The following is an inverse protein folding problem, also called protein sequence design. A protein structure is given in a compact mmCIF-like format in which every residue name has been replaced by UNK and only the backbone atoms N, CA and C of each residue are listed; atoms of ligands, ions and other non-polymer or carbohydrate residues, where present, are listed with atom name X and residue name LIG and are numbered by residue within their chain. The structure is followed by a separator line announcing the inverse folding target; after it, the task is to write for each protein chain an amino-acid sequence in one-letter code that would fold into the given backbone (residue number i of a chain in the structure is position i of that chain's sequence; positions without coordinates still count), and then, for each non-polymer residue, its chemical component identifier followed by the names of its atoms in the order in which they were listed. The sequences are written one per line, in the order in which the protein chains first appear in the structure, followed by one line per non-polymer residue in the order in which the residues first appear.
data_IF_576106845169
#
_entry.id   IF_576106845169
#
_cell.length_a   1.000
_cell.length_b   1.000
_cell.length_c   1.000
_cell.angle_alpha   90.00
_cell.angle_beta   90.00
_cell.angle_gamma   90.00
#
_symmetry.space_group_name_H-M   'P 1'
#
loop_
_entity.id
_entity.type
_entity.pdbx_description
1 polymer ?
#
# COMPACT_ATOMS: atom_id res chain seq x y z
N UNK A 1 -7.13 56.98 40.34
CA UNK A 1 -5.89 55.98 40.05
C UNK A 1 -6.38 54.60 39.63
N UNK A 2 -6.97 54.21 38.51
CA UNK A 2 -7.56 53.20 38.09
C UNK A 2 -7.72 52.73 36.90
N UNK A 3 -6.74 53.54 36.32
CA UNK A 3 -6.85 52.97 34.71
C UNK A 3 -5.30 52.64 33.77
N UNK A 4 -4.59 53.01 35.16
CA UNK A 4 -3.17 52.58 34.41
C UNK A 4 -3.11 51.11 35.00
N UNK A 5 -3.51 50.71 36.24
CA UNK A 5 -2.98 49.30 36.68
C UNK A 5 -3.90 48.00 35.04
N UNK A 6 -4.84 48.58 34.60
CA UNK A 6 -5.46 47.53 33.75
C UNK A 6 -4.84 47.15 32.55
N UNK A 7 -3.99 48.38 32.29
CA UNK A 7 -3.32 48.49 30.93
C UNK A 7 -1.86 47.53 30.54
N UNK A 8 -1.08 47.50 32.68
CA UNK A 8 -0.66 46.32 32.77
C UNK A 8 -0.33 44.97 32.62
N UNK A 9 -2.06 44.80 33.43
CA UNK A 9 -2.45 43.36 33.50
C UNK A 9 -2.43 42.72 31.86
N UNK A 10 -3.43 43.89 30.88
CA UNK A 10 -3.43 43.41 29.76
C UNK A 10 -2.07 42.90 28.78
N UNK A 11 -1.11 43.13 29.56
CA UNK A 11 -0.03 43.20 28.81
C UNK A 11 0.68 42.04 29.00
N UNK A 12 0.79 41.33 30.60
CA UNK A 12 1.54 40.43 30.92
C UNK A 12 0.83 39.12 30.35
N UNK A 13 -0.56 39.48 30.21
CA UNK A 13 -1.07 38.16 29.39
C UNK A 13 -0.76 37.96 27.60
N UNK A 14 -0.14 38.85 27.54
CA UNK A 14 0.30 38.72 25.72
C UNK A 14 1.72 38.08 25.34
N UNK A 15 2.10 36.78 26.00
CA UNK A 15 2.79 36.11 25.87
C UNK A 15 1.80 35.48 24.64
N UNK A 16 1.20 34.85 23.86
CA UNK A 16 1.06 34.47 22.99
C UNK A 16 1.89 33.64 22.71
N UNK A 17 2.77 32.71 23.07
CA UNK A 17 3.81 31.94 21.97
C UNK A 17 3.00 31.50 20.76
N UNK A 18 3.71 31.93 19.57
CA UNK A 18 3.65 31.82 18.53
C UNK A 18 3.97 30.64 18.42
N UNK A 19 3.32 29.52 18.56
CA UNK A 19 3.94 28.42 17.40
C UNK A 19 4.43 28.48 16.59
N UNK A 20 5.52 29.38 15.56
CA UNK A 20 5.51 29.21 14.56
C UNK A 20 4.96 27.69 14.05
N UNK A 21 4.08 27.71 13.35
CA UNK A 21 4.17 26.31 12.62
C UNK A 21 4.74 26.16 12.08
N UNK A 22 6.04 25.18 11.47
CA UNK A 22 7.13 25.24 11.12
C UNK A 22 6.78 25.47 9.53
N UNK A 23 6.86 26.23 8.77
CA UNK A 23 6.61 26.42 7.10
C UNK A 23 6.99 25.11 6.89
N UNK A 24 6.31 23.78 5.55
CA UNK A 24 6.10 22.91 5.64
C UNK A 24 7.35 22.95 3.92
N UNK A 25 8.38 21.91 4.37
CA UNK A 25 9.26 21.81 3.37
C UNK A 25 8.35 21.69 1.85
N UNK A 26 9.14 22.54 1.15
CA UNK A 26 8.79 21.90 -0.66
C UNK A 26 9.42 21.88 -0.93
N UNK A 27 8.98 20.86 -2.22
CA UNK A 27 9.88 20.47 -3.09
C UNK A 27 9.32 20.30 -4.98
N UNK A 28 9.20 21.38 -5.90
CA UNK A 28 9.01 21.53 -7.18
C UNK A 28 9.13 19.97 -8.17
N UNK A 29 8.38 19.83 -8.48
CA UNK A 29 8.20 18.79 -9.66
C UNK A 29 7.88 19.75 -10.77
N UNK A 30 9.47 19.05 -11.91
CA UNK A 30 9.20 20.16 -13.17
C UNK A 30 8.72 19.04 -13.84
N UNK A 31 7.67 19.83 -14.83
CA UNK A 31 7.08 19.20 -16.02
C UNK A 31 7.98 18.61 -17.27
N UNK A 32 8.59 17.69 -17.68
CA UNK A 32 8.99 17.17 -18.92
C UNK A 32 8.14 16.43 -19.81
N UNK A 33 9.27 16.15 -21.34
CA UNK A 33 8.64 15.72 -22.05
C UNK A 33 9.65 15.09 -22.87
N UNK A 34 11.14 15.03 -22.19
CA UNK A 34 11.75 13.88 -22.66
C UNK A 34 11.86 12.57 -22.20
N UNK A 35 12.16 11.07 -22.66
CA UNK A 35 11.84 9.81 -22.56
C UNK A 35 13.77 9.81 -21.15
N UNK A 36 12.64 9.41 -20.19
CA UNK A 36 13.87 8.58 -19.53
C UNK A 36 14.28 7.40 -19.38
N UNK A 37 15.84 7.06 -19.39
CA UNK A 37 16.41 5.76 -19.33
C UNK A 37 16.79 5.47 -17.75
N UNK A 38 16.17 4.39 -17.01
CA UNK A 38 16.08 4.10 -15.85
C UNK A 38 17.45 3.31 -16.16
N UNK A 39 19.22 4.21 -15.47
CA UNK A 39 20.09 3.24 -15.43
C UNK A 39 20.41 3.84 -14.32
N UNK A 40 20.06 4.50 -13.31
CA UNK A 40 20.76 4.82 -12.52
C UNK A 40 21.89 6.26 -12.44
N UNK A 41 21.70 6.47 -13.66
CA UNK A 41 22.90 7.95 -13.65
C UNK A 41 22.00 9.42 -13.80
N UNK A 42 22.23 10.55 -14.17
CA UNK A 42 21.80 11.90 -13.92
C UNK A 42 22.26 12.28 -15.07
N UNK A 43 22.40 11.96 -16.23
CA UNK A 43 22.89 12.36 -17.62
C UNK A 43 22.07 13.17 -18.58
N UNK A 44 20.55 13.34 -17.88
CA UNK A 44 19.68 13.92 -18.89
C UNK A 44 19.49 15.88 -18.33
N UNK A 45 19.53 16.01 -19.14
CA UNK A 45 20.21 17.88 -19.14
C UNK A 45 18.84 18.12 -18.04
N UNK A 46 17.38 17.90 -18.27
CA UNK A 46 16.17 18.16 -17.40
C UNK A 46 16.80 18.05 -15.74
N UNK A 47 17.35 17.45 -15.46
CA UNK A 47 18.02 16.61 -14.45
C UNK A 47 18.93 17.60 -13.75
N UNK A 48 19.53 18.12 -14.30
CA UNK A 48 20.74 19.58 -13.85
C UNK A 48 20.13 20.60 -13.40
N UNK A 49 18.49 20.93 -14.60
CA UNK A 49 17.58 21.73 -14.03
C UNK A 49 16.82 22.20 -13.04
N UNK A 50 16.49 20.41 -12.59
CA UNK A 50 14.97 20.02 -12.03
C UNK A 50 15.67 20.91 -10.49
N UNK A 51 15.19 20.98 -9.66
CA UNK A 51 15.05 21.29 -8.50
C UNK A 51 15.36 20.42 -7.31
N UNK A 52 16.50 20.47 -6.64
CA UNK A 52 17.17 19.39 -5.48
C UNK A 52 16.60 20.13 -4.55
N UNK A 53 15.91 18.94 -3.45
CA UNK A 53 16.18 18.88 -2.10
C UNK A 53 17.16 18.00 -1.58
N UNK A 54 17.79 18.86 -0.32
CA UNK A 54 18.68 17.75 0.34
C UNK A 54 18.61 18.47 1.68
N UNK A 55 19.70 18.17 2.86
CA UNK A 55 19.48 18.50 3.96
C UNK A 55 18.58 17.77 5.04
N UNK A 56 19.13 16.30 4.84
CA UNK A 56 18.29 15.58 5.61
C UNK A 56 18.36 15.12 7.16
N UNK A 57 17.38 15.24 7.95
CA UNK A 57 18.13 14.78 9.63
C UNK A 57 17.61 13.68 9.77
N UNK A 58 18.30 13.78 10.68
CA UNK A 58 18.12 11.93 11.59
C UNK A 58 16.68 12.16 12.03
N UNK A 59 16.12 10.87 11.98
CA UNK A 59 15.07 10.44 12.42
C UNK A 59 15.48 8.98 13.56
N UNK A 60 16.32 8.58 13.30
CA UNK A 60 16.57 7.48 14.04
C UNK A 60 18.44 7.92 13.98
N UNK A 61 19.34 7.46 15.86
CA UNK A 61 18.70 7.59 16.88
C UNK A 61 18.01 8.91 16.94
N UNK A 62 19.00 10.23 16.77
CA UNK A 62 17.96 11.94 17.29
C UNK A 62 17.13 12.30 16.20
N UNK A 63 16.42 12.99 16.33
CA UNK A 63 15.69 13.47 15.27
C UNK A 63 15.71 14.77 15.78
N UNK A 64 17.07 15.86 15.50
CA UNK A 64 17.58 16.75 16.29
C UNK A 64 18.55 17.41 15.36
N UNK A 65 19.26 16.33 14.31
CA UNK A 65 20.63 16.79 13.83
C UNK A 65 20.39 16.03 12.64
N UNK A 66 21.52 16.72 11.54
CA UNK A 66 21.61 16.39 10.44
C UNK A 66 21.97 15.11 10.10
N UNK A 67 21.44 14.49 9.29
CA UNK A 67 22.17 13.09 8.98
C UNK A 67 23.63 12.68 8.42
N UNK A 68 24.39 11.71 8.93
CA UNK A 68 26.06 11.57 8.96
C UNK A 68 26.07 11.49 7.16
N UNK A 69 25.12 11.29 6.39
CA UNK A 69 25.90 11.11 5.39
C UNK A 69 23.82 11.73 4.28
N UNK A 70 24.53 12.61 3.69
CA UNK A 70 23.25 13.15 2.98
C UNK A 70 22.71 12.64 2.07
N UNK A 71 21.15 12.80 1.52
CA UNK A 71 20.76 12.64 0.83
C UNK A 71 20.18 14.10 -0.08
N UNK A 72 20.60 13.96 -1.60
CA UNK A 72 19.80 14.29 -2.83
C UNK A 72 18.65 13.86 -3.51
N UNK A 73 17.61 14.49 -3.60
CA UNK A 73 16.60 14.11 -4.63
C UNK A 73 15.82 15.45 -5.67
N UNK A 74 15.51 14.67 -6.67
CA UNK A 74 15.02 15.69 -7.40
C UNK A 74 14.01 14.82 -7.97
N UNK A 75 12.32 15.69 -8.44
CA UNK A 75 11.39 15.26 -9.01
C UNK A 75 10.70 15.84 -10.50
N UNK A 76 10.44 14.93 -10.99
CA UNK A 76 10.14 15.23 -12.72
C UNK A 76 8.30 14.71 -12.69
N UNK A 77 8.00 14.95 -13.87
CA UNK A 77 7.04 14.67 -13.90
C UNK A 77 6.63 14.98 -15.66
N UNK A 78 5.81 13.70 -16.38
CA UNK A 78 5.13 14.26 -18.00
C UNK A 78 3.59 13.50 -17.27
N UNK A 79 2.87 13.35 -18.56
CA UNK A 79 1.77 13.23 -18.45
C UNK A 79 1.23 11.79 -18.36
N UNK A 80 2.33 10.86 -17.94
CA UNK A 80 1.77 9.47 -17.68
C UNK A 80 2.56 8.75 -16.31
N UNK A 81 4.26 9.78 -16.11
CA UNK A 81 4.62 9.01 -14.99
C UNK A 81 5.15 10.16 -13.97
N UNK A 82 5.19 9.58 -12.66
CA UNK A 82 5.98 10.53 -12.00
C UNK A 82 7.17 9.94 -11.72
N UNK A 83 8.75 11.04 -11.78
CA UNK A 83 10.20 10.32 -11.59
C UNK A 83 10.41 10.88 -10.78
N UNK A 84 11.36 10.51 -9.70
CA UNK A 84 12.30 10.46 -9.08
C UNK A 84 13.50 10.26 -8.87
N UNK A 85 14.70 10.90 -8.76
CA UNK A 85 15.90 10.67 -8.72
C UNK A 85 16.17 10.82 -7.32
N UNK A 86 17.17 10.20 -6.73
CA UNK A 86 17.95 10.25 -5.46
C UNK A 86 19.02 9.66 -5.47
N UNK A 87 20.12 10.48 -5.22
CA UNK A 87 21.55 10.50 -4.68
C UNK A 87 21.38 10.50 -3.25
N UNK A 88 21.92 9.48 -2.76
CA UNK A 88 22.58 8.93 -1.64
C UNK A 88 24.13 8.84 -0.88
N UNK A 89 24.81 9.47 -0.69
CA UNK A 89 26.28 9.86 -0.04
C UNK A 89 26.15 8.25 0.85
N UNK A 90 27.37 7.50 0.79
CA UNK A 90 27.99 6.30 0.96
C UNK A 90 29.12 6.32 1.80
N UNK A 91 29.56 4.94 2.13
CA UNK A 91 30.87 4.72 2.63
C UNK A 91 30.80 3.45 2.06
N UNK A 92 32.04 3.66 0.56
CA UNK A 92 32.94 2.62 0.04
C UNK A 92 33.53 1.52 0.97
N UNK A 93 34.06 1.71 1.86
CA UNK A 93 34.64 0.52 2.59
C UNK A 93 34.22 -0.23 3.62
N UNK A 94 32.40 0.13 3.87
CA UNK A 94 31.58 -0.59 4.23
C UNK A 94 30.44 -0.98 3.26
N UNK A 95 30.33 -2.58 3.43
CA UNK A 95 29.57 -3.46 2.60
C UNK A 95 27.83 -3.32 3.27
N UNK A 96 27.59 -3.26 1.66
CA UNK A 96 25.49 -3.34 2.27
C UNK A 96 25.22 -4.31 2.95
N UNK A 97 24.73 -4.27 4.08
CA UNK A 97 23.85 -5.87 4.58
C UNK A 97 22.51 -5.95 3.75
N UNK A 98 22.81 -7.09 3.05
CA UNK A 98 21.89 -7.73 2.42
C UNK A 98 20.51 -8.81 2.70
N UNK A 99 19.36 -8.37 2.85
CA UNK A 99 18.41 -9.00 3.63
C UNK A 99 17.79 -10.17 2.39
N UNK A 100 16.57 -10.10 1.98
CA UNK A 100 16.49 -11.09 0.69
C UNK A 100 16.32 -10.14 -0.80
N UNK A 101 16.54 -10.80 -1.50
CA UNK A 101 16.86 -10.14 -2.66
C UNK A 101 15.09 -9.88 -3.36
N UNK A 102 14.40 -11.00 -2.53
CA UNK A 102 13.16 -10.82 -3.73
C UNK A 102 12.64 -9.44 -3.38
N UNK A 103 11.74 -8.66 -4.02
CA UNK A 103 10.75 -7.60 -3.57
C UNK A 103 9.87 -7.55 -2.59
N UNK A 104 9.35 -6.74 -1.84
CA UNK A 104 8.61 -6.15 -0.91
C UNK A 104 9.79 -6.55 0.81
N UNK A 105 10.55 -6.02 0.33
CA UNK A 105 11.81 -6.13 1.95
C UNK A 105 11.31 -5.50 3.05
N UNK A 106 11.30 -5.21 4.17
CA UNK A 106 10.79 -4.88 5.49
C UNK A 106 11.81 -4.09 5.55
N UNK A 107 11.81 -2.59 5.21
CA UNK A 107 13.13 -1.81 6.53
C UNK A 107 13.18 -1.85 7.65
N UNK A 108 14.95 -1.75 7.97
CA UNK A 108 14.81 -1.52 8.95
C UNK A 108 16.64 -2.10 9.18
N UNK A 109 17.23 -3.39 9.08
CA UNK A 109 18.19 -4.12 8.37
C UNK A 109 18.92 -4.15 7.05
N UNK A 110 18.53 -3.37 6.40
CA UNK A 110 18.93 -3.00 4.88
C UNK A 110 18.89 -1.90 4.58
N UNK A 111 19.66 -1.20 3.42
CA UNK A 111 19.67 -0.02 3.02
C UNK A 111 18.94 0.46 1.91
N UNK A 112 18.27 1.49 2.49
CA UNK A 112 17.16 1.60 1.37
C UNK A 112 16.49 2.90 1.45
N UNK A 113 15.72 3.76 0.34
CA UNK A 113 15.37 5.16 0.13
C UNK A 113 14.07 4.94 -0.21
N UNK A 114 12.84 5.94 0.71
CA UNK A 114 11.35 5.13 0.14
C UNK A 114 11.17 7.04 -0.21
N UNK A 115 10.39 6.83 -0.53
CA UNK A 115 9.08 8.25 -1.03
C UNK A 115 7.67 7.65 -0.30
N UNK A 116 7.34 8.98 0.29
CA UNK A 116 6.09 8.40 0.86
C UNK A 116 4.99 9.61 0.09
N UNK A 117 4.19 8.97 0.00
CA UNK A 117 2.64 10.41 -0.92
C UNK A 117 1.56 10.06 0.11
N UNK A 118 0.81 11.02 0.25
CA UNK A 118 -0.46 11.52 0.33
C UNK A 118 -1.10 11.98 -1.02
N UNK A 119 -1.72 11.78 -1.73
CA UNK A 119 -2.34 12.43 -3.22
C UNK A 119 -3.35 12.75 -3.22
N UNK A 120 -4.19 12.70 -1.79
CA UNK A 120 -5.43 13.36 -1.53
C UNK A 120 -5.63 14.42 -0.85
N UNK A 121 -4.00 14.94 -0.19
CA UNK A 121 -4.22 15.68 0.90
C UNK A 121 -4.81 15.28 2.65
N UNK A 122 -5.52 14.05 2.47
CA UNK A 122 -6.47 14.40 3.48
C UNK A 122 -5.54 13.60 4.76
N UNK A 123 -4.45 12.81 4.96
CA UNK A 123 -3.50 12.55 5.85
C UNK A 123 -3.80 11.07 6.49
N UNK A 124 -4.93 10.60 6.15
CA UNK A 124 -5.27 9.22 6.13
C UNK A 124 -4.91 8.01 5.68
N UNK A 125 -4.73 7.75 3.99
CA UNK A 125 -3.92 6.94 3.24
C UNK A 125 -3.07 7.72 2.70
N UNK A 126 -1.74 6.69 1.46
CA UNK A 126 -1.24 7.31 1.03
C UNK A 126 -0.31 5.72 0.48
N UNK A 127 0.55 6.30 -0.49
CA UNK A 127 1.80 5.20 -1.08
C UNK A 127 3.44 5.47 -0.58
N UNK A 128 3.57 4.20 -0.05
CA UNK A 128 5.12 4.50 -0.13
C UNK A 128 5.70 3.97 -1.35
N UNK A 129 7.07 4.07 -2.35
CA UNK A 129 7.72 3.51 -2.51
C UNK A 129 9.00 3.61 -2.51
N UNK A 130 9.95 2.25 -1.97
CA UNK A 130 11.42 2.24 -1.34
C UNK A 130 11.90 1.18 -2.65
N UNK A 131 13.57 1.90 -2.59
CA UNK A 131 14.30 0.53 -3.36
C UNK A 131 15.66 0.66 -2.70
N UNK A 132 16.11 -0.67 -2.67
CA UNK A 132 17.59 -0.48 -2.03
C UNK A 132 18.67 -0.06 -3.17
N UNK A 133 19.65 -0.50 -2.99
CA UNK A 133 21.08 -0.02 -3.56
C UNK A 133 21.13 -1.09 -4.78
N UNK A 134 20.44 -2.30 -4.63
CA UNK A 134 20.37 -3.37 -5.93
C UNK A 134 19.65 -3.18 -6.35
N UNK A 135 18.42 -2.61 -6.77
CA UNK A 135 17.26 -2.11 -7.19
C UNK A 135 16.16 -2.99 -7.06
N UNK A 136 15.85 -3.78 -5.64
CA UNK A 136 15.09 -4.37 -4.91
C UNK A 136 14.00 -3.37 -4.63
N UNK A 137 12.98 -3.60 -5.10
CA UNK A 137 11.23 -3.14 -5.39
C UNK A 137 11.05 -3.24 -4.01
N UNK A 138 10.28 -2.66 -3.70
CA UNK A 138 9.12 -2.52 -2.57
C UNK A 138 8.25 -1.28 -2.70
N UNK A 139 7.11 -1.68 -2.10
CA UNK A 139 5.72 -0.58 -2.43
C UNK A 139 4.85 -1.04 -1.37
N UNK A 140 4.22 -0.34 -0.85
CA UNK A 140 2.86 -0.40 0.20
C UNK A 140 1.88 0.65 0.63
N UNK A 141 0.63 0.41 0.58
CA UNK A 141 -0.30 1.30 0.96
C UNK A 141 -0.31 1.71 2.47
N UNK A 142 -0.04 3.07 2.62
CA UNK A 142 -0.56 2.93 4.10
C UNK A 142 -2.14 3.63 4.29
N UNK A 143 -2.54 3.41 5.38
CA UNK A 143 -3.44 3.75 5.96
C UNK A 143 -3.47 4.27 7.74
N UNK A 144 -4.61 4.67 8.02
CA UNK A 144 -4.78 5.95 9.34
C UNK A 144 -3.53 6.65 9.31
N UNK A 145 -3.43 7.52 8.21
CA UNK A 145 -2.23 8.12 8.51
C UNK A 145 -0.93 8.23 8.38
N UNK A 146 -0.26 6.84 8.00
CA UNK A 146 1.00 6.18 8.61
C UNK A 146 1.09 6.07 10.09
N UNK A 147 -0.15 5.91 10.80
CA UNK A 147 -0.19 5.21 13.17
C UNK A 147 -0.78 4.86 12.97
N UNK A 148 -0.41 4.07 14.06
CA UNK A 148 -0.67 2.51 14.84
C UNK A 148 0.29 1.55 15.34
N UNK A 149 -0.25 1.23 16.27
CA UNK A 149 0.31 -0.44 16.91
C UNK A 149 0.92 -1.02 15.95
N UNK A 150 2.53 -1.66 16.39
CA UNK A 150 2.56 -2.96 15.69
C UNK A 150 2.27 -4.07 16.30
N UNK A 151 1.85 -4.89 15.49
CA UNK A 151 0.84 -6.14 15.00
C UNK A 151 1.72 -7.35 15.00
N UNK A 152 2.02 -8.12 15.93
CA UNK A 152 3.00 -9.60 16.05
C UNK A 152 2.34 -10.12 15.42
N UNK A 153 1.18 -10.28 14.51
CA UNK A 153 0.17 -10.96 14.04
C UNK A 153 -0.10 -11.78 13.35
N UNK A 154 0.89 -11.57 11.68
CA UNK A 154 1.13 -11.89 10.51
C UNK A 154 2.71 -12.84 10.33
N UNK A 155 2.55 -13.75 10.34
CA UNK A 155 3.75 -14.46 9.63
C UNK A 155 5.04 -14.16 10.53
N UNK A 156 6.49 -15.10 10.62
CA UNK A 156 7.46 -14.63 10.67
C UNK A 156 7.88 -12.84 10.50
N UNK A 157 7.29 -12.03 9.81
CA UNK A 157 7.33 -10.70 9.84
C UNK A 157 6.23 -9.90 10.28
N UNK A 158 6.20 -9.56 11.57
CA UNK A 158 5.24 -8.85 12.08
C UNK A 158 5.03 -7.59 11.46
N UNK A 159 3.69 -7.17 10.77
CA UNK A 159 3.37 -6.12 9.92
C UNK A 159 3.13 -4.80 10.57
N UNK A 160 3.25 -4.02 10.66
CA UNK A 160 2.40 -2.79 11.23
C UNK A 160 1.01 -2.16 10.67
N UNK A 161 0.31 -2.25 11.07
CA UNK A 161 -0.99 -2.60 11.07
C UNK A 161 -1.49 -1.10 9.51
N UNK A 162 -0.51 -0.22 10.07
CA UNK A 162 -1.20 0.89 8.98
C UNK A 162 0.14 0.69 7.18
N UNK A 163 1.05 -0.07 7.72
CA UNK A 163 1.86 -0.33 6.47
C UNK A 163 1.41 -1.66 5.76
N UNK A 164 0.87 -1.51 4.51
CA UNK A 164 0.67 -2.84 3.81
C UNK A 164 1.36 -3.01 2.69
N UNK A 165 2.81 -4.23 2.84
CA UNK A 165 3.29 -4.69 2.02
C UNK A 165 2.96 -5.77 0.85
N UNK A 166 1.55 -5.97 1.07
CA UNK A 166 1.13 -7.09 0.39
C UNK A 166 0.53 -6.41 -0.67
N UNK A 167 0.68 -5.63 -0.90
CA UNK A 167 -0.01 -4.52 -2.24
C UNK A 167 0.80 -4.32 -2.85
N UNK A 168 0.68 -4.75 -3.97
CA UNK A 168 2.10 -5.07 -5.25
C UNK A 168 1.38 -4.43 -6.79
N UNK A 169 1.90 -3.02 -7.43
CA UNK A 169 2.04 -2.65 -8.43
C UNK A 169 3.04 -2.28 -9.26
N UNK A 170 2.12 -2.08 -10.72
CA UNK A 170 3.34 -2.03 -11.95
C UNK A 170 3.97 -0.72 -11.30
N UNK A 171 5.50 -0.50 -11.22
CA UNK A 171 6.43 0.50 -11.73
C UNK A 171 7.50 0.34 -11.91
N UNK A 172 8.10 1.12 -12.30
CA UNK A 172 9.80 0.54 -12.84
C UNK A 172 10.83 1.73 -12.09
N UNK A 173 12.28 0.71 -12.14
CA UNK A 173 13.46 1.51 -11.43
C UNK A 173 14.26 1.26 -11.82
N UNK A 174 15.72 1.93 -11.74
CA UNK A 174 17.18 1.55 -11.79
C UNK A 174 17.83 2.30 -10.10
N UNK A 175 18.83 1.43 -10.54
CA UNK A 175 20.08 1.70 -9.08
C UNK A 175 21.17 1.17 -9.52
N UNK A 176 21.83 2.34 -9.57
CA UNK A 176 23.43 2.17 -9.37
C UNK A 176 24.07 2.56 -8.69
N UNK A 177 25.35 1.50 -7.82
CA UNK A 177 26.28 1.60 -6.73
C UNK A 177 27.66 2.34 -7.21
N UNK A 178 28.20 3.84 -6.54
CA UNK A 178 29.75 4.67 -7.38
C UNK A 178 30.20 4.49 -6.28
N UNK A 179 31.33 4.98 -6.27
CA UNK A 179 32.05 5.26 -5.17
C UNK A 179 31.67 5.89 -4.40
N UNK A 180 31.45 6.47 -3.36
CA UNK A 180 31.43 7.14 -2.43
C UNK A 180 29.86 7.36 -2.17
N UNK A 181 29.23 6.90 -2.82
CA UNK A 181 27.26 7.07 -3.08
C UNK A 181 26.55 6.25 -4.19
N UNK A 182 25.15 6.35 -4.00
CA UNK A 182 24.58 5.10 -4.85
C UNK A 182 22.97 6.72 -5.43
N UNK A 183 22.52 5.95 -6.71
CA UNK A 183 22.11 6.51 -7.33
C UNK A 183 20.35 5.51 -7.43
N UNK A 184 19.52 6.24 -7.26
CA UNK A 184 18.49 5.64 -7.98
C UNK A 184 17.76 5.65 -8.49
N UNK A 185 16.39 5.83 -9.01
CA UNK A 185 15.74 6.41 -10.38
C UNK A 185 14.19 5.30 -10.24
N UNK A 186 13.13 6.28 -9.95
CA UNK A 186 12.01 5.76 -9.68
C UNK A 186 11.26 6.89 -11.28
N UNK A 187 10.12 5.20 -11.57
CA UNK A 187 9.12 5.75 -12.54
C UNK A 187 7.91 5.34 -12.31
N UNK A 188 6.75 5.91 -11.38
CA UNK A 188 5.67 5.71 -10.93
C UNK A 188 4.43 5.95 -11.91
N UNK A 189 3.82 5.08 -12.95
CA UNK A 189 2.72 5.16 -13.17
C UNK A 189 1.65 6.12 -13.00
N UNK A 190 0.95 7.00 -13.03
CA UNK A 190 -0.09 7.48 -12.92
C UNK A 190 -1.43 6.62 -12.68
N UNK A 191 -1.21 5.66 -13.49
CA UNK A 191 -2.70 4.83 -13.55
C UNK A 191 -2.03 3.50 -12.89
N UNK A 192 -1.49 3.62 -11.89
CA UNK A 192 -1.08 2.67 -10.56
C UNK A 192 -1.35 3.21 -9.44
N UNK A 193 -1.32 4.65 -9.43
CA UNK A 193 -1.96 4.96 -7.79
C UNK A 193 -3.20 6.02 -8.01
N UNK A 194 -4.01 6.10 -7.04
CA UNK A 194 -4.95 7.20 -6.96
C UNK A 194 -4.43 8.53 -6.56
N UNK A 195 -5.16 9.54 -7.34
CA UNK A 195 -5.11 10.43 -6.60
C UNK A 195 -5.80 11.79 -7.03
N UNK A 196 -5.82 13.24 -6.37
CA UNK A 196 -7.37 14.07 -6.46
C UNK A 196 -7.04 14.58 -8.15
N UNK A 197 -7.74 14.48 -9.23
CA UNK A 197 -7.64 15.16 -10.43
C UNK A 197 -7.98 16.80 -10.16
N UNK A 198 -6.63 17.45 -10.70
CA UNK A 198 -6.73 18.64 -10.46
C UNK A 198 -6.05 19.55 -9.43
N UNK A 199 -5.25 18.66 -9.24
CA UNK A 199 -4.36 18.91 -7.65
C UNK A 199 -2.90 19.56 -8.27
N UNK A 200 -2.30 20.82 -7.44
CA UNK A 200 -1.11 21.02 -7.79
C UNK A 200 -0.32 20.25 -6.72
N UNK A 201 -1.06 19.78 -5.88
CA UNK A 201 0.40 19.65 -4.31
C UNK A 201 -0.23 18.42 -3.89
N UNK A 202 1.24 17.26 -3.70
CA UNK A 202 0.61 16.23 -2.88
C UNK A 202 1.59 16.66 -1.58
N UNK A 203 0.98 15.61 -0.34
CA UNK A 203 1.28 15.35 0.93
C UNK A 203 2.71 14.38 0.60
N UNK A 204 4.05 15.28 1.00
CA UNK A 204 5.11 14.23 0.38
C UNK A 204 6.35 14.06 1.42
N UNK A 205 6.89 12.93 1.66
CA UNK A 205 7.72 12.84 2.51
C UNK A 205 9.11 11.92 2.23
N UNK A 206 10.63 11.31 2.49
CA UNK A 206 11.12 10.69 2.12
C UNK A 206 11.79 9.97 3.01
N UNK A 207 12.06 8.97 3.80
CA UNK A 207 12.67 8.24 4.51
C UNK A 207 13.77 7.19 3.88
N UNK A 208 14.94 7.59 4.53
CA UNK A 208 16.55 6.52 3.87
C UNK A 208 16.78 5.59 5.37
N UNK A 209 16.47 4.43 5.29
CA UNK A 209 17.27 3.47 6.21
C UNK A 209 18.78 3.49 5.37
N UNK A 210 19.86 3.67 6.78
CA UNK A 210 21.34 3.41 6.64
C UNK A 210 21.83 2.73 7.31
N UNK A 211 22.15 0.94 6.95
CA UNK A 211 22.73 0.03 7.59
C UNK A 211 24.27 0.09 8.17
N UNK A 212 25.07 1.13 7.52
CA UNK A 212 26.16 1.21 7.54
C UNK A 212 26.65 1.99 8.78
N UNK A 213 25.82 3.21 9.38
CA UNK A 213 26.20 3.81 10.03
C UNK A 213 24.66 3.49 11.69
N UNK A 214 24.00 2.77 10.82
CA UNK A 214 22.86 2.35 11.56
C UNK A 214 22.22 3.98 12.05
N UNK A 215 21.48 4.55 11.01
CA UNK A 215 21.30 5.48 10.96
C UNK A 215 19.37 5.69 9.92
N UNK A 216 18.67 6.08 10.83
CA UNK A 216 17.47 6.77 9.66
C UNK A 216 17.49 7.87 9.68
N UNK A 217 17.48 8.31 8.15
CA UNK A 217 17.26 10.06 8.08
C UNK A 217 16.20 10.53 7.29
N UNK A 218 15.39 10.93 7.43
CA UNK A 218 14.16 11.96 6.80
C UNK A 218 14.64 12.94 6.21
N UNK A 219 13.89 13.91 5.23
CA UNK A 219 13.55 14.90 4.53
C UNK A 219 12.17 16.24 5.14
N UNK A 220 11.31 15.78 5.23
CA UNK A 220 10.75 16.35 6.19
C UNK A 220 10.66 16.13 7.98
N UNK A 221 11.47 16.84 8.66
CA UNK A 221 11.15 15.85 9.98
C UNK A 221 10.36 15.64 10.85
N UNK A 222 10.35 14.07 11.26
CA UNK A 222 9.38 13.63 11.86
C UNK A 222 9.59 13.47 13.55
N UNK A 223 9.58 13.93 14.61
CA UNK A 223 9.52 13.83 15.68
C UNK A 223 9.58 11.68 16.21
N UNK A 224 10.85 11.85 16.99
CA UNK A 224 10.80 10.48 17.55
C UNK A 224 9.33 9.92 18.58
N UNK A 225 8.89 9.01 18.09
CA UNK A 225 7.42 8.61 19.12
C UNK A 225 6.57 8.60 17.60
N UNK A 226 6.52 9.27 16.50
CA UNK A 226 5.83 9.22 15.36
C UNK A 226 6.21 8.09 14.39
N UNK A 227 5.67 7.90 13.20
CA UNK A 227 6.20 6.70 12.44
C UNK A 227 6.57 7.93 11.40
N UNK A 228 8.19 7.26 10.67
CA UNK A 228 8.75 8.02 9.42
C UNK A 228 7.65 7.75 8.20
N UNK A 229 6.28 6.93 8.06
CA UNK A 229 5.45 7.43 7.11
C UNK A 229 4.30 8.05 7.60
N UNK A 230 4.28 8.77 8.84
CA UNK A 230 3.38 9.81 9.69
C UNK A 230 2.92 10.79 8.44
N UNK A 231 1.40 11.13 7.59
CA UNK A 231 0.98 11.76 6.34
C UNK A 231 0.57 12.86 7.15
N UNK A 232 0.27 13.57 8.59
CA UNK A 232 0.27 14.38 9.42
C UNK A 232 1.61 15.90 9.10
N UNK A 233 2.42 15.01 9.01
CA UNK A 233 3.75 15.77 9.45
C UNK A 233 4.72 15.74 7.85
N UNK A 234 4.27 15.49 7.37
CA UNK A 234 4.81 15.49 5.27
C UNK A 234 5.13 17.27 5.32
N UNK A 235 6.28 17.20 4.31
CA UNK A 235 6.24 18.31 3.66
C UNK A 235 5.09 18.22 2.17
N UNK A 236 5.35 19.15 1.30
CA UNK A 236 4.81 19.08 0.29
C UNK A 236 5.64 19.10 -1.09
N UNK A 237 4.67 18.08 -2.36
CA UNK A 237 5.23 18.06 -3.63
C UNK A 237 4.33 18.96 -4.33
N UNK A 238 4.97 19.77 -5.14
CA UNK A 238 4.34 21.64 -5.74
C UNK A 238 4.36 20.87 -7.35
N UNK A 239 3.24 20.28 -7.95
CA UNK A 239 3.59 20.44 -9.48
C UNK A 239 3.33 21.33 -10.58
N UNK A 240 3.87 21.46 -11.31
CA UNK A 240 4.35 23.04 -12.12
C UNK A 240 2.81 23.14 -12.76
N UNK A 241 2.25 22.36 -13.10
CA UNK A 241 0.97 22.30 -13.60
C UNK A 241 -0.01 21.17 -12.94
N UNK A 242 -1.94 21.61 -12.65
CA UNK A 242 -2.14 21.12 -12.36
C UNK A 242 -2.36 19.56 -13.04
N UNK A 243 -2.17 18.52 -11.77
CA UNK A 243 -2.50 17.21 -12.34
C UNK A 243 -3.64 16.77 -13.26
N UNK A 244 -3.95 15.93 -14.58
CA UNK A 244 -4.66 16.09 -15.61
C UNK A 244 -5.14 15.00 -14.72
N UNK A 245 -6.76 14.87 -15.40
CA UNK A 245 -6.93 13.31 -14.83
C UNK A 245 -6.24 11.75 -15.64
N UNK A 246 -5.74 10.61 -14.72
CA UNK A 246 -5.63 9.77 -15.53
C UNK A 246 -6.37 9.00 -16.39
N UNK A 247 -5.49 8.69 -17.34
CA UNK A 247 -6.35 7.58 -18.17
C UNK A 247 -7.28 6.44 -17.68
N UNK A 248 -8.61 6.18 -18.28
CA UNK A 248 -9.20 5.19 -17.55
C UNK A 248 -8.67 4.20 -17.83
N UNK A 249 -8.12 3.70 -16.56
CA UNK A 249 -6.92 2.14 -16.87
C UNK A 249 -8.61 0.88 -16.97
N UNK A 250 -8.37 0.00 -17.77
CA UNK A 250 -9.05 -0.82 -17.76
C UNK A 250 -8.08 -2.24 -17.87
N UNK A 251 -7.78 -3.28 -17.59
CA UNK A 251 -7.04 -4.23 -16.89
C UNK A 251 -7.76 -5.43 -17.23
N UNK A 252 -7.67 -6.34 -18.24
CA UNK A 252 -7.97 -7.51 -18.13
C UNK A 252 -7.33 -8.45 -18.14
N UNK A 253 -7.36 -9.27 -17.40
CA UNK A 253 -6.40 -10.81 -17.14
C UNK A 253 -7.35 -12.24 -17.53
N UNK A 254 -7.31 -12.25 -18.45
CA UNK A 254 -7.46 -14.14 -18.33
C UNK A 254 -6.65 -14.78 -18.15
N UNK A 255 -7.35 -16.30 -17.58
CA UNK A 255 -6.38 -17.48 -17.37
C UNK A 255 -6.84 -19.03 -18.20
N UNK A 256 -6.59 -19.59 -18.26
CA UNK A 256 -6.67 -21.04 -18.86
C UNK A 256 -5.45 -21.87 -18.16
N UNK A 257 -5.94 -22.67 -17.19
CA UNK A 257 -5.31 -23.56 -16.72
C UNK A 257 -5.85 -24.99 -16.94
N UNK A 258 -4.88 -25.95 -16.62
CA UNK A 258 -4.92 -27.84 -17.10
C UNK A 258 -4.79 -28.70 -16.30
N UNK A 259 -4.99 -29.13 -15.64
CA UNK A 259 -4.59 -29.90 -14.13
C UNK A 259 -4.92 -31.86 -14.89
N UNK A 260 -4.40 -32.93 -14.87
CA UNK A 260 -4.07 -34.07 -14.72
C UNK A 260 -3.96 -35.15 -13.55
N UNK A 261 -5.24 -35.91 -13.13
CA UNK A 261 -4.40 -36.82 -11.84
C UNK A 261 -4.13 -38.03 -12.95
N UNK A 262 -3.78 -38.12 -12.69
CA UNK A 262 -3.40 -40.03 -13.24
C UNK A 262 -3.45 -41.13 -12.12
N UNK A 263 -4.57 -41.92 -11.82
CA UNK A 263 -5.24 -43.17 -10.49
C UNK A 263 -4.93 -43.95 -11.15
N UNK A 264 -3.85 -44.60 -10.36
CA UNK A 264 -3.27 -46.21 -11.10
C UNK A 264 -3.89 -46.77 -10.01
N UNK A 265 -5.42 -47.00 -9.42
CA UNK A 265 -6.37 -47.78 -9.04
C UNK A 265 -7.53 -47.43 -9.07
N UNK A 266 -8.06 -46.64 -9.36
CA UNK A 266 -9.23 -45.88 -9.29
C UNK A 266 -9.43 -45.44 -11.39
N UNK A 267 -11.01 -45.90 -11.36
CA UNK A 267 -11.23 -45.41 -13.18
C UNK A 267 -12.09 -44.56 -12.77
N UNK A 268 -11.67 -43.82 -14.02
CA UNK A 268 -10.80 -43.74 -14.85
C UNK A 268 -9.47 -43.33 -14.19
N UNK A 269 -8.61 -43.99 -14.78
CA UNK A 269 -7.21 -43.74 -14.29
C UNK A 269 -6.54 -42.90 -14.84
N UNK A 270 -7.39 -41.84 -15.32
CA UNK A 270 -7.04 -40.51 -15.95
C UNK A 270 -8.27 -39.60 -15.75
N UNK A 271 -7.82 -38.43 -14.77
CA UNK A 271 -9.03 -37.32 -15.10
C UNK A 271 -8.57 -36.46 -15.30
N UNK A 272 -8.83 -35.49 -15.93
CA UNK A 272 -8.36 -34.32 -16.69
C UNK A 272 -9.19 -32.70 -16.15
N UNK A 273 -8.73 -32.00 -15.96
CA UNK A 273 -9.95 -30.62 -15.59
C UNK A 273 -9.35 -29.88 -16.28
N UNK A 274 -9.85 -28.83 -17.29
CA UNK A 274 -9.64 -27.75 -17.38
C UNK A 274 -10.57 -26.47 -16.93
N UNK A 275 -9.70 -25.46 -16.63
CA UNK A 275 -10.36 -24.64 -15.53
C UNK A 275 -10.09 -22.71 -16.47
N UNK A 276 -11.22 -22.09 -16.76
CA UNK A 276 -11.09 -20.64 -17.36
C UNK A 276 -11.77 -19.90 -16.24
N UNK A 277 -11.07 -18.84 -16.65
CA UNK A 277 -11.63 -17.51 -15.55
C UNK A 277 -10.77 -16.28 -16.11
N UNK A 278 -11.73 -15.07 -16.04
CA UNK A 278 -11.25 -13.61 -16.05
C UNK A 278 -11.57 -12.77 -15.01
N UNK A 279 -10.54 -12.24 -14.98
CA UNK A 279 -9.98 -10.88 -13.73
C UNK A 279 -10.68 -9.07 -14.68
N UNK A 280 -11.14 -8.49 -14.13
CA UNK A 280 -11.26 -7.81 -15.12
C UNK A 280 -10.93 -6.13 -13.75
N UNK A 281 -10.25 -5.46 -13.98
CA UNK A 281 -10.09 -3.83 -12.92
C UNK A 281 -10.29 -3.06 -13.82
N UNK A 282 -11.62 -2.59 -13.50
CA UNK A 282 -11.83 -0.87 -13.80
C UNK A 282 -11.80 0.15 -13.30
N UNK A 283 -10.93 1.26 -13.85
CA UNK A 283 -11.26 2.49 -13.08
C UNK A 283 -12.17 3.17 -13.45
N UNK A 284 -13.37 3.52 -12.55
CA UNK A 284 -14.58 4.36 -13.17
C UNK A 284 -14.48 5.80 -12.80
N UNK A 285 -13.27 6.32 -11.82
CA UNK A 285 -12.71 7.65 -11.54
C UNK A 285 -11.19 7.58 -11.43
N UNK A 286 -10.78 8.78 -10.46
CA UNK A 286 -9.13 8.88 -10.41
C UNK A 286 -9.07 8.33 -9.49
N UNK A 287 -10.40 7.85 -8.51
CA UNK A 287 -10.34 7.49 -7.01
C UNK A 287 -10.84 6.54 -6.58
N UNK A 288 -12.02 6.11 -7.84
CA UNK A 288 -12.89 4.82 -7.45
C UNK A 288 -12.78 3.62 -8.65
N UNK A 289 -12.61 2.50 -8.38
CA UNK A 289 -12.14 1.31 -8.47
C UNK A 289 -13.60 0.44 -8.77
N UNK A 290 -13.92 -0.40 -9.89
CA UNK A 290 -14.87 -1.49 -9.59
C UNK A 290 -13.82 -3.01 -10.41
N UNK A 291 -13.82 -4.07 -9.45
CA UNK A 291 -12.77 -5.16 -9.80
C UNK A 291 -13.94 -6.36 -9.69
N UNK A 292 -13.57 -7.26 -10.58
CA UNK A 292 -14.64 -7.99 -10.82
C UNK A 292 -13.73 -9.47 -11.33
N UNK A 293 -14.33 -10.59 -11.45
CA UNK A 293 -13.93 -11.88 -10.79
C UNK A 293 -14.65 -12.46 -11.68
N UNK A 294 -14.53 -13.61 -12.51
CA UNK A 294 -14.99 -15.03 -12.98
C UNK A 294 -14.40 -16.03 -12.67
N UNK A 295 -14.55 -17.18 -11.89
CA UNK A 295 -14.06 -18.46 -11.64
C UNK A 295 -12.57 -17.79 -11.50
N UNK A 296 -11.92 -16.80 -9.97
CA UNK A 296 -11.07 -16.82 -10.01
C UNK A 296 -9.70 -17.97 -9.83
N UNK A 297 -8.11 -18.02 -10.42
CA UNK A 297 -7.63 -18.76 -9.85
C UNK A 297 -7.25 -18.24 -8.57
N UNK A 298 -6.72 -18.51 -7.50
CA UNK A 298 -6.36 -18.37 -6.23
C UNK A 298 -5.68 -18.93 -5.85
N UNK A 299 -4.91 -20.14 -6.75
CA UNK A 299 -4.14 -20.99 -6.28
C UNK A 299 -2.84 -20.54 -6.63
N UNK A 300 -2.45 -19.53 -7.29
CA UNK A 300 -1.37 -19.27 -8.17
C UNK A 300 -0.33 -18.31 -7.14
N UNK A 301 -0.95 -17.63 -5.99
CA UNK A 301 -0.89 -16.92 -4.85
C UNK A 301 -0.06 -17.39 -3.96
N UNK A 302 1.18 -17.48 -3.98
CA UNK A 302 2.15 -17.44 -3.33
C UNK A 302 1.92 -18.28 -1.73
N UNK A 303 1.96 -19.72 -1.36
CA UNK A 303 1.37 -19.98 -0.19
C UNK A 303 2.98 -20.28 0.84
N UNK A 304 3.19 -18.85 1.72
CA UNK A 304 4.27 -19.02 2.85
C UNK A 304 3.47 -19.75 3.82
N UNK A 305 4.32 -20.91 4.58
CA UNK A 305 4.62 -21.44 5.54
C UNK A 305 2.82 -22.43 6.16
N UNK A 306 3.44 -23.70 5.55
CA UNK A 306 2.83 -24.53 6.70
C UNK A 306 2.67 -24.52 8.21
N UNK A 307 1.38 -23.50 8.91
CA UNK A 307 1.58 -23.48 10.38
C UNK A 307 0.85 -24.07 10.98
N UNK A 308 1.34 -25.24 11.90
CA UNK A 308 0.49 -25.66 12.82
C UNK A 308 -0.09 -24.93 14.10
N UNK A 309 -1.27 -24.45 13.94
CA UNK A 309 -2.13 -23.73 14.72
C UNK A 309 -2.49 -24.33 15.61
N UNK A 310 -1.63 -24.29 17.01
CA UNK A 310 -1.81 -25.15 18.36
C UNK A 310 -2.94 -24.07 19.24
N UNK A 311 -3.72 -22.88 18.68
CA UNK A 311 -4.51 -22.33 19.35
C UNK A 311 -5.57 -22.35 18.79
N UNK A 312 -6.81 -21.81 19.67
CA UNK A 312 -8.53 -21.78 19.46
C UNK A 312 -8.56 -20.27 18.84
N UNK A 313 -7.31 -19.79 18.35
CA UNK A 313 -7.78 -18.51 17.81
C UNK A 313 -7.22 -18.48 16.30
N UNK A 314 -7.69 -18.18 14.87
CA UNK A 314 -7.51 -18.16 13.76
C UNK A 314 -6.02 -17.70 13.44
N UNK A 315 -4.90 -18.43 12.35
CA UNK A 315 -3.56 -17.76 12.60
C UNK A 315 -3.88 -16.81 10.90
N UNK A 316 -3.99 -15.44 11.61
CA UNK A 316 -3.81 -14.04 10.40
C UNK A 316 -3.18 -14.30 9.04
N UNK A 317 -3.34 -14.90 8.49
CA UNK A 317 -2.15 -14.72 7.01
C UNK A 317 -2.40 -13.39 6.51
N UNK A 318 -1.58 -13.30 6.02
CA UNK A 318 -1.43 -11.95 5.01
C UNK A 318 -2.51 -12.28 3.66
N UNK A 319 -3.14 -11.41 3.47
CA UNK A 319 -3.90 -11.23 2.43
C UNK A 319 -3.21 -10.70 1.16
N UNK A 320 -2.74 -11.83 0.04
CA UNK A 320 -2.38 -11.54 -1.36
C UNK A 320 -3.07 -11.61 -2.36
N UNK A 321 -3.64 -12.10 -2.52
CA UNK A 321 -4.86 -12.08 -3.69
C UNK A 321 -5.33 -10.71 -4.43
N UNK A 322 -4.67 -10.50 -5.35
CA UNK A 322 -5.00 -8.96 -6.04
C UNK A 322 -6.49 -8.14 -5.83
N UNK A 323 -7.02 -8.93 -5.95
CA UNK A 323 -8.71 -8.68 -5.91
C UNK A 323 -9.11 -8.31 -4.53
N UNK A 324 -8.81 -8.66 -2.89
CA UNK A 324 -8.69 -8.11 -1.95
C UNK A 324 -7.70 -7.22 -1.57
N UNK A 325 -6.59 -6.78 -1.97
CA UNK A 325 -5.55 -6.08 -1.47
C UNK A 325 -5.63 -4.76 -2.18
N UNK A 326 -6.39 -4.46 -2.88
CA UNK A 326 -6.47 -3.07 -3.21
C UNK A 326 -7.74 -2.32 -2.37
N UNK A 327 -7.34 -0.95 -1.56
CA UNK A 327 -8.63 -0.57 -0.82
C UNK A 327 -8.59 -1.92 0.64
N UNK A 328 -7.49 -2.61 0.84
CA UNK A 328 -8.20 -3.65 2.03
C UNK A 328 -8.12 -3.00 3.11
N UNK A 329 -7.40 -2.37 3.38
CA UNK A 329 -8.20 -0.92 5.08
C UNK A 329 -8.97 -0.53 5.28
N UNK A 330 -10.54 -0.20 3.82
CA UNK A 330 -11.34 0.03 3.52
C UNK A 330 -12.65 -1.09 4.92
N UNK A 331 -12.40 -2.60 4.24
CA UNK A 331 -13.26 -3.60 4.54
C UNK A 331 -12.36 -4.41 5.59
N UNK A 332 -10.75 -4.64 6.07
CA UNK A 332 -10.19 -5.04 7.07
C UNK A 332 -10.15 -4.38 8.10
N UNK A 333 -10.00 -2.73 8.29
CA UNK A 333 -9.57 -2.16 9.24
C UNK A 333 -11.12 -1.65 10.18
N UNK A 334 -11.97 -2.03 10.42
CA UNK A 334 -13.22 -1.42 11.06
C UNK A 334 -13.13 -2.24 12.02
N UNK A 335 -12.82 -1.29 13.12
CA UNK A 335 -12.72 -1.47 14.37
C UNK A 335 -11.31 -2.23 15.12
N UNK A 336 -11.55 -3.16 16.07
CA UNK A 336 -9.79 -3.91 16.98
C UNK A 336 -9.67 -4.77 16.08
N UNK A 337 -8.23 -5.51 16.17
CA UNK A 337 -8.18 -6.60 15.57
C UNK A 337 -8.63 -8.02 15.71
N UNK A 338 -9.03 -7.75 17.35
CA UNK A 338 -10.02 -8.84 17.60
C UNK A 338 -11.77 -9.41 17.20
N UNK A 339 -11.81 -7.93 16.49
CA UNK A 339 -12.59 -7.71 16.06
C UNK A 339 -13.11 -7.11 14.34
N UNK A 340 -12.47 -8.12 13.70
CA UNK A 340 -12.12 -8.07 12.05
C UNK A 340 -13.54 -8.32 11.74
N UNK A 341 -14.57 -7.36 11.14
CA UNK A 341 -15.80 -7.67 10.74
C UNK A 341 -15.44 -8.67 8.84
N UNK A 342 -14.61 -8.58 8.79
CA UNK A 342 -14.66 -9.07 7.16
C UNK A 342 -13.12 -9.86 7.28
N UNK A 343 -12.76 -10.77 7.65
CA UNK A 343 -11.60 -11.26 7.26
C UNK A 343 -11.19 -12.09 5.49
N UNK A 344 -10.86 -11.35 4.44
CA UNK A 344 -11.00 -12.28 3.30
C UNK A 344 -10.50 -13.49 2.91
N UNK A 345 -9.55 -13.81 3.59
CA UNK A 345 -9.37 -15.10 3.52
C UNK A 345 -9.80 -16.69 3.56
N UNK A 346 -10.97 -16.07 4.49
CA UNK A 346 -12.24 -16.84 4.55
C UNK A 346 -13.33 -17.12 3.57
N UNK A 347 -13.30 -15.93 2.42
CA UNK A 347 -13.94 -16.06 1.60
C UNK A 347 -13.10 -17.36 0.37
N UNK A 348 -13.66 -18.52 -0.02
CA UNK A 348 -12.69 -19.08 -0.79
C UNK A 348 -12.30 -20.59 0.28
N UNK A 349 -12.93 -20.66 1.68
CA UNK A 349 -12.17 -22.15 2.28
C UNK A 349 -13.59 -22.33 3.18
N UNK A 350 -13.92 -23.01 3.13
CA UNK A 350 -15.08 -24.22 3.70
C UNK A 350 -14.79 -25.07 4.68
N UNK A 351 -15.15 -25.41 5.36
CA UNK A 351 -15.35 -26.27 6.69
C UNK A 351 -16.44 -27.68 6.16
N UNK A 352 -15.63 -28.56 5.68
CA UNK A 352 -16.37 -29.62 5.05
C UNK A 352 -17.06 -30.28 6.18
N UNK A 353 -18.07 -30.66 6.07
CA UNK A 353 -19.28 -31.19 7.18
C UNK A 353 -19.04 -32.64 7.24
N UNK A 354 -18.40 -33.67 6.75
CA UNK A 354 -18.32 -35.06 6.54
C UNK A 354 -17.04 -35.06 7.66
N UNK A 355 -15.86 -34.51 6.69
CA UNK A 355 -14.67 -35.01 7.32
C UNK A 355 -14.20 -33.80 8.26
N UNK A 356 -14.82 -32.78 8.71
CA UNK A 356 -14.75 -31.78 9.46
C UNK A 356 -13.29 -30.83 9.20
N UNK A 357 -12.90 -30.89 8.21
CA UNK A 357 -11.51 -30.66 7.41
C UNK A 357 -12.02 -29.17 6.77
N UNK A 358 -11.39 -28.18 6.80
CA UNK A 358 -10.79 -27.30 5.84
C UNK A 358 -10.67 -27.42 4.46
N UNK A 359 -11.81 -26.98 3.28
CA UNK A 359 -11.74 -27.63 2.04
C UNK A 359 -11.58 -26.07 1.37
N UNK A 360 -10.72 -26.29 0.28
CA UNK A 360 -11.11 -24.95 -0.57
C UNK A 360 -12.47 -24.93 -1.20
N UNK A 361 -12.85 -24.30 -1.10
CA UNK A 361 -14.11 -23.75 -1.57
C UNK A 361 -14.36 -22.73 -2.65
N UNK A 362 -14.41 -23.07 -4.31
CA UNK A 362 -14.09 -22.05 -5.21
C UNK A 362 -14.97 -20.82 -5.14
N UNK A 363 -14.68 -19.83 -6.11
CA UNK A 363 -15.67 -18.77 -6.13
C UNK A 363 -15.92 -18.81 -7.56
N UNK A 364 -17.13 -18.54 -7.54
CA UNK A 364 -17.55 -18.66 -9.15
C UNK A 364 -17.68 -16.90 -9.52
N UNK A 365 -18.07 -16.33 -8.94
CA UNK A 365 -17.84 -14.99 -9.19
C UNK A 365 -17.75 -13.85 -7.75
N UNK A 366 -17.07 -12.95 -8.60
CA UNK A 366 -17.03 -11.66 -7.50
C UNK A 366 -17.05 -9.97 -7.80
N UNK A 367 -17.55 -9.41 -7.32
CA UNK A 367 -17.30 -7.68 -7.70
C UNK A 367 -17.31 -7.04 -6.24
N UNK A 368 -16.08 -5.74 -6.55
CA UNK A 368 -16.02 -5.16 -5.34
C UNK A 368 -15.68 -3.28 -6.14
N UNK A 369 -16.81 -2.52 -5.98
CA UNK A 369 -16.30 -1.42 -5.78
C UNK A 369 -15.68 -0.48 -4.60
N UNK A 370 -14.84 -0.02 -5.16
CA UNK A 370 -13.97 0.54 -3.83
C UNK A 370 -13.42 1.62 -4.01
N UNK A 371 -13.31 2.80 -3.26
CA UNK A 371 -12.73 4.08 -3.78
C UNK A 371 -13.26 5.17 -3.01
N UNK A 372 -12.81 6.48 -3.22
CA UNK A 372 -13.10 8.01 -2.77
C UNK A 372 -14.08 8.38 -4.01
N UNK A 373 -15.55 8.76 -3.36
CA UNK A 373 -16.79 9.15 -3.92
C UNK A 373 -16.51 10.91 -4.52
N UNK A 374 -16.10 11.33 -3.31
CA UNK A 374 -15.75 12.69 -2.95
C UNK A 374 -14.92 13.02 -2.25
N UNK A 375 -14.28 14.02 -2.01
CA UNK A 375 -12.97 14.20 -1.16
C UNK A 375 -13.16 13.86 0.64
N UNK A 376 -14.43 13.95 0.97
CA UNK A 376 -14.75 13.35 2.23
C UNK A 376 -15.57 12.31 2.30
N UNK A 377 -15.71 11.30 1.52
CA UNK A 377 -16.73 9.99 1.37
C UNK A 377 -15.96 8.90 0.47
N UNK A 378 -15.67 7.59 1.20
CA UNK A 378 -14.70 6.71 0.57
C UNK A 378 -15.64 5.54 0.69
N UNK A 379 -16.33 4.58 0.05
CA UNK A 379 -17.10 3.76 0.06
C UNK A 379 -16.64 2.44 -0.73
N UNK A 380 -16.97 1.22 -0.26
CA UNK A 380 -16.51 -0.34 -0.32
C UNK A 380 -17.85 -0.91 -0.33
N UNK A 381 -17.87 -1.37 -1.43
CA UNK A 381 -19.10 -2.97 -1.82
C UNK A 381 -18.64 -4.20 -2.56
N UNK A 382 -18.74 -4.82 -1.51
CA UNK A 382 -17.86 -6.44 -2.20
C UNK A 382 -18.81 -7.35 -2.00
N UNK A 383 -19.40 -7.81 -3.48
CA UNK A 383 -20.34 -9.54 -3.28
C UNK A 383 -19.29 -10.08 -4.20
N UNK A 384 -20.00 -11.82 -3.69
CA UNK A 384 -18.96 -13.04 -3.98
C UNK A 384 -19.92 -14.15 -3.75
N UNK A 385 -20.03 -14.94 -4.61
CA UNK A 385 -20.24 -16.01 -4.46
C UNK A 385 -19.42 -16.80 -5.17
N UNK A 386 -19.48 -18.09 -3.91
CA UNK A 386 -18.72 -19.26 -3.95
C UNK A 386 -19.54 -21.03 -4.34
N UNK A 387 -19.38 -21.51 -4.70
CA UNK A 387 -19.53 -22.97 -5.34
C UNK A 387 -20.33 -23.44 -4.19
N UNK A 388 -20.88 -24.54 -4.42
CA UNK A 388 -21.43 -25.56 -3.40
C UNK A 388 -20.92 -26.86 -3.72
N UNK A 389 -20.42 -27.23 -2.87
CA UNK A 389 -19.65 -28.91 -2.59
C UNK A 389 -20.30 -29.92 -2.05
N UNK A 390 -21.49 -30.26 -3.04
CA UNK A 390 -22.27 -31.59 -2.27
C UNK A 390 -21.37 -32.19 -1.87
N UNK A 391 -20.16 -32.92 -1.99
CA UNK A 391 -19.51 -34.16 -1.60
C UNK A 391 -18.98 -33.67 -0.13
N UNK A 392 -18.88 -32.75 0.46
CA UNK A 392 -17.98 -32.39 1.60
C UNK A 392 -19.42 -31.32 2.29
N UNK A 393 -20.52 -31.38 1.96
CA UNK A 393 -21.75 -30.73 2.42
C UNK A 393 -21.67 -28.93 3.06
N UNK A 394 -21.06 -28.46 1.74
CA UNK A 394 -20.83 -27.00 1.65
C UNK A 394 -21.99 -26.60 1.09
N UNK A 395 -22.58 -25.65 1.67
CA UNK A 395 -23.88 -25.04 0.87
C UNK A 395 -22.93 -23.49 -0.07
N UNK A 396 -23.66 -23.16 -1.00
CA UNK A 396 -22.86 -22.10 -1.79
C UNK A 396 -23.14 -20.59 -1.20
N UNK A 397 -22.28 -20.22 -1.03
CA UNK A 397 -22.26 -18.89 0.16
C UNK A 397 -21.84 -17.09 -0.67
N UNK A 398 -23.08 -16.71 -0.61
CA UNK A 398 -22.76 -15.07 -1.17
C UNK A 398 -22.35 -14.36 0.22
N UNK A 399 -21.19 -13.96 -0.12
CA UNK A 399 -20.22 -12.94 0.85
C UNK A 399 -20.79 -11.29 0.23
N UNK A 400 -21.42 -10.42 1.39
CA UNK A 400 -21.95 -9.35 0.78
C UNK A 400 -20.65 -8.15 2.19
N UNK A 401 -20.07 -7.43 1.31
CA UNK A 401 -20.15 -6.29 2.64
C UNK A 401 -20.54 -4.86 1.65
N UNK A 402 -20.92 -4.07 3.13
CA UNK A 402 -20.80 -2.63 2.40
C UNK A 402 -20.34 -1.67 3.27
N UNK A 403 -19.46 -0.62 2.95
CA UNK A 403 -18.91 0.35 3.85
C UNK A 403 -18.83 1.54 3.57
N UNK A 404 -19.34 2.43 4.21
CA UNK A 404 -19.47 4.08 4.05
C UNK A 404 -18.39 4.69 5.12
N UNK A 405 -17.01 5.32 4.93
CA UNK A 405 -16.15 5.84 5.26
C UNK A 405 -16.41 7.68 5.29
N UNK A 406 -16.75 8.46 6.28
CA UNK A 406 -16.94 9.78 6.16
C UNK A 406 -15.92 10.49 6.98
N UNK A 407 -15.08 11.50 6.15
CA UNK A 407 -14.43 12.06 7.09
C UNK A 407 -15.08 13.39 7.42
N UNK A 408 -14.96 13.41 8.51
CA UNK A 408 -15.47 14.57 9.81
C UNK A 408 -14.13 15.91 9.88
N UNK A 409 -13.45 15.30 10.31
CA UNK A 409 -12.07 16.28 10.29
C UNK A 409 -10.88 16.26 9.13
N UNK A 410 -9.81 16.71 9.15
CA UNK A 410 -8.54 16.83 8.55
C UNK A 410 -8.44 15.30 8.48
N UNK A 411 -8.19 14.67 9.31
CA UNK A 411 -7.87 13.06 9.71
C UNK A 411 -8.41 12.36 10.48
N UNK A 412 -10.12 12.85 11.12
CA UNK A 412 -11.14 12.03 11.86
C UNK A 412 -12.32 11.32 10.73
N UNK A 413 -12.29 10.05 10.80
CA UNK A 413 -13.03 9.41 10.13
C UNK A 413 -14.73 8.81 11.24
N UNK A 414 -15.41 8.56 10.75
CA UNK A 414 -16.37 7.67 11.09
C UNK A 414 -16.92 6.70 10.20
N UNK A 415 -16.55 5.18 10.32
CA UNK A 415 -17.29 4.14 9.51
C UNK A 415 -18.14 3.45 10.11
N UNK A 416 -19.19 3.14 8.79
CA UNK A 416 -20.20 1.92 9.06
C UNK A 416 -20.74 1.16 8.27
N UNK A 417 -20.76 0.23 8.70
CA UNK A 417 -20.66 -1.12 7.56
C UNK A 417 -21.77 -2.03 7.63
N UNK A 418 -22.20 -2.76 7.04
CA UNK A 418 -22.80 -4.04 6.95
C UNK A 418 -22.34 -5.02 6.17
N UNK A 419 -22.42 -6.10 6.60
CA UNK A 419 -21.65 -7.49 6.67
C UNK A 419 -22.97 -9.03 6.59
N UNK A 420 -22.55 -9.51 5.43
CA UNK A 420 -23.35 -10.68 4.65
C UNK A 420 -23.21 -11.61 4.86
N UNK A 421 -23.30 -12.98 5.27
CA UNK A 421 -23.05 -14.12 4.43
C UNK A 421 -24.07 -14.77 4.38
N UNK A 422 -25.02 -15.47 3.64
CA UNK A 422 -26.03 -16.02 3.56
C UNK A 422 -25.68 -17.48 2.44
N UNK A 423 -26.25 -18.38 2.96
CA UNK A 423 -26.62 -19.53 2.13
C UNK A 423 -27.07 -19.50 1.14
N UNK A 424 -26.82 -19.33 -0.28
CA UNK A 424 -27.94 -19.18 -1.26
C UNK A 424 -28.03 -20.98 -2.69
N UNK A 425 -28.83 -20.66 -3.13
CA UNK A 425 -29.35 -21.91 -3.76
C UNK A 425 -28.68 -23.55 -3.40
N UNK A 426 -29.48 -24.07 -3.11
CA UNK A 426 -29.37 -24.85 -2.47
C UNK A 426 -30.06 -25.95 -3.72
N UNK A 427 -30.24 -25.81 -5.05
CA UNK A 427 -30.87 -26.31 -5.68
C UNK A 427 -29.40 -26.40 -6.63
N UNK A 428 -29.32 -27.68 -7.37
CA UNK A 428 -28.79 -28.44 -8.29
C UNK A 428 -27.52 -28.45 -9.29
N UNK A 429 -27.68 -26.84 -9.74
CA UNK A 429 -27.06 -26.38 -11.02
C UNK A 429 -25.60 -26.40 -11.27
N UNK A 430 -24.94 -26.72 -10.47
CA UNK A 430 -23.65 -26.69 -10.65
C UNK A 430 -22.36 -27.60 -9.71
N UNK A 431 -22.04 -28.59 -9.91
CA UNK A 431 -21.66 -29.54 -8.85
C UNK A 431 -20.42 -29.16 -9.16
N UNK A 432 -18.80 -28.67 -8.35
CA UNK A 432 -17.62 -29.14 -8.50
C UNK A 432 -17.40 -30.23 -8.01
N UNK A 433 -16.87 -31.65 -8.43
CA UNK A 433 -16.31 -32.75 -8.39
C UNK A 433 -15.13 -32.20 -8.34
N UNK A 434 -14.00 -32.87 -7.22
CA UNK A 434 -12.81 -32.48 -6.99
C UNK A 434 -11.63 -34.07 -7.43
#
# INVERSE_FOLDING_TARGET
MNKKLSIIFFLLFSNFYSFSQLEKRKIFAKKISEVIVLDGEMNEEFWKNAESSKGYVQYSPRDSVPAELDTEFRVAYDDKFLYILAKMEDISSKKFILGDLKRDFFGGSTDYISFTFDTFQDETNGYNFGLSPYNIQREALLSNGGEGNFSSGGGSRGGISWFNINWNTKWYSGAKVYDGYWITEFKIPFNSIRYKTGTKVWNFNSHRGNSKVDEGSIWSPIPLGFSPGNLSMTGELEFEFPLKKSSQSMVLIPYLSGSGIRNKVAEPARNSDIDVGLDMKLALSSSLNLDVTINPDFSQVEVDEQRTNLTRFELFLPEKREFFTDNADLFSNLGSREARPMFSRRIGIARDTTTSQYVQNPIIFGAKLSGKVNEGLRVGLLNMQTAKLSSSGVPSYNYGMAVVEKNILKNSKISSFLINKQSLFNDKSVEYAH
#
